data_IF_902478313115
#
_entry.id   IF_902478313115
#
_cell.length_a   1.000
_cell.length_b   1.000
_cell.length_c   1.000
_cell.angle_alpha   90.00
_cell.angle_beta   90.00
_cell.angle_gamma   90.00
#
_symmetry.space_group_name_H-M   'P 1'
#
loop_
_entity.id
_entity.type
_entity.pdbx_description
1 polymer ?
#
# COMPACT_ATOMS: atom_id res chain seq x y z
N UNK A 1 -9.17 6.98 -14.36
CA UNK A 1 -10.18 5.84 -13.74
C UNK A 1 -9.60 4.74 -13.23
N UNK A 2 -8.45 4.48 -13.34
CA UNK A 2 -7.63 3.63 -12.50
C UNK A 2 -8.02 3.92 -10.86
N UNK A 3 -8.05 5.71 -10.36
CA UNK A 3 -8.16 6.21 -9.42
C UNK A 3 -9.71 5.99 -8.94
N UNK A 4 -10.60 5.55 -9.90
CA UNK A 4 -12.10 5.28 -9.84
C UNK A 4 -12.13 3.66 -9.12
N UNK A 5 -11.74 3.13 -9.80
CA UNK A 5 -11.82 1.47 -9.70
C UNK A 5 -11.55 0.72 -8.08
N UNK A 6 -10.38 1.76 -7.76
CA UNK A 6 -9.83 1.82 -6.38
C UNK A 6 -10.77 2.80 -5.54
N UNK A 7 -11.41 3.80 -5.87
CA UNK A 7 -12.08 4.41 -5.03
C UNK A 7 -13.55 3.82 -4.71
N UNK A 8 -14.09 3.04 -5.85
CA UNK A 8 -15.47 2.41 -5.75
C UNK A 8 -15.11 0.96 -4.89
N UNK A 9 -14.24 0.32 -4.88
CA UNK A 9 -13.70 -0.45 -4.39
C UNK A 9 -13.60 -0.29 -3.00
N UNK A 10 -13.09 0.59 -2.27
CA UNK A 10 -13.34 1.22 -0.92
C UNK A 10 -14.11 1.59 -0.31
N UNK A 11 -14.95 1.60 -1.09
CA UNK A 11 -16.55 1.79 0.02
C UNK A 11 -17.60 0.65 0.57
N UNK A 12 -16.39 -0.36 0.27
CA UNK A 12 -17.32 -1.38 0.93
C UNK A 12 -15.96 -2.33 1.40
N UNK A 13 -15.19 -1.87 2.22
CA UNK A 13 -14.26 -2.11 3.16
C UNK A 13 -14.46 -2.62 4.12
N UNK A 14 -14.04 -4.26 4.38
CA UNK A 14 -14.23 -4.70 5.82
C UNK A 14 -13.81 -3.93 7.14
N UNK A 15 -13.30 -4.29 7.80
CA UNK A 15 -12.78 -3.98 9.16
C UNK A 15 -11.34 -4.33 9.16
N UNK A 16 -11.07 -5.66 8.58
CA UNK A 16 -9.75 -5.79 8.39
C UNK A 16 -9.10 -5.38 7.50
N UNK A 17 -9.44 -4.98 6.18
CA UNK A 17 -9.48 -4.47 5.44
C UNK A 17 -8.82 -2.75 5.35
N UNK A 18 -9.79 -2.12 6.48
CA UNK A 18 -9.14 -1.06 6.77
C UNK A 18 -8.29 -1.45 7.60
N UNK A 19 -8.14 -1.78 8.72
CA UNK A 19 -6.84 -1.38 9.59
C UNK A 19 -5.89 -2.14 8.41
N UNK A 20 -5.85 -2.78 7.91
CA UNK A 20 -4.30 -2.92 6.66
C UNK A 20 -4.25 -2.03 6.22
N UNK A 21 -5.40 -0.90 5.76
CA UNK A 21 -4.55 -0.02 4.78
C UNK A 21 -4.30 1.11 5.38
N UNK A 22 -5.04 1.16 6.84
CA UNK A 22 -4.85 2.65 7.76
C UNK A 22 -3.33 2.24 7.99
N UNK A 23 -2.35 1.40 8.47
CA UNK A 23 -1.19 0.83 9.07
C UNK A 23 -0.44 1.16 7.78
N UNK A 24 -0.37 0.72 6.33
CA UNK A 24 0.42 0.89 5.48
C UNK A 24 0.59 2.40 4.60
N UNK A 25 -0.62 2.85 5.14
CA UNK A 25 -0.33 4.35 4.78
C UNK A 25 0.37 4.95 5.57
N UNK A 26 0.22 5.26 6.89
CA UNK A 26 1.01 5.30 8.22
C UNK A 26 2.44 5.01 7.86
N UNK A 27 2.68 3.94 7.59
CA UNK A 27 3.95 2.86 7.56
C UNK A 27 4.89 3.74 6.32
N UNK A 28 3.79 3.78 5.23
CA UNK A 28 4.52 4.57 3.87
C UNK A 28 4.62 5.93 4.16
N UNK A 29 3.97 6.90 4.50
CA UNK A 29 3.90 7.98 4.67
C UNK A 29 4.78 8.62 5.52
N UNK A 30 4.87 8.59 6.98
CA UNK A 30 5.14 8.50 8.16
C UNK A 30 5.60 7.32 8.89
N UNK A 31 6.84 7.12 8.48
CA UNK A 31 7.52 5.61 9.12
C UNK A 31 8.05 6.06 9.97
N UNK A 32 8.70 6.96 10.64
CA UNK A 32 9.86 7.32 11.63
C UNK A 32 8.29 7.39 12.97
N UNK A 33 7.11 7.93 12.40
CA UNK A 33 6.21 8.06 13.30
C UNK A 33 5.29 6.83 14.28
N UNK A 34 5.90 5.22 13.43
CA UNK A 34 5.35 4.28 13.91
C UNK A 34 5.82 3.77 15.59
N UNK A 35 4.74 3.59 16.14
CA UNK A 35 4.36 2.63 17.42
C UNK A 35 3.88 1.52 17.72
N UNK A 36 3.92 1.29 18.86
CA UNK A 36 3.60 0.04 19.19
C UNK A 36 1.99 -0.23 19.08
N UNK A 37 1.36 1.03 19.48
CA UNK A 37 -0.17 1.07 19.43
C UNK A 37 -0.93 1.05 17.90
N UNK A 38 -0.36 1.29 16.70
CA UNK A 38 -0.11 1.04 15.60
C UNK A 38 -0.48 -0.06 15.07
N UNK A 39 -0.43 -1.09 15.57
CA UNK A 39 -0.34 -2.77 15.96
C UNK A 39 -1.43 -2.80 16.70
N UNK A 40 -2.37 -2.40 17.37
CA UNK A 40 -3.42 -3.04 18.39
C UNK A 40 -4.50 -3.00 17.06
N UNK A 41 -4.55 -2.13 16.26
CA UNK A 41 -6.05 -2.28 15.47
C UNK A 41 -5.55 -3.37 14.33
N UNK A 42 -4.46 -4.00 14.14
CA UNK A 42 -4.66 -5.15 13.26
C UNK A 42 -4.73 -6.32 13.91
N UNK A 43 -4.13 -6.00 15.60
CA UNK A 43 -4.28 -7.55 16.23
C UNK A 43 -6.09 -7.76 16.37
N UNK A 44 -6.95 -6.39 16.62
CA UNK A 44 -8.30 -6.39 17.13
C UNK A 44 -9.07 -7.24 15.50
N UNK A 45 -8.54 -6.67 14.77
CA UNK A 45 -9.34 -7.91 13.61
C UNK A 45 -8.85 -9.01 12.77
N UNK A 46 -7.84 -9.94 13.94
CA UNK A 46 -7.30 -10.95 14.19
C UNK A 46 -5.89 -11.65 13.59
N UNK A 47 -5.04 -10.66 12.73
CA UNK A 47 -3.89 -10.60 12.75
C UNK A 47 -3.15 -11.31 13.52
N UNK A 48 -2.60 -12.46 13.35
CA UNK A 48 -1.20 -11.98 14.62
C UNK A 48 0.15 -12.12 14.24
N UNK A 49 0.85 -12.17 15.07
CA UNK A 49 2.00 -11.35 14.89
C UNK A 49 2.96 -11.92 13.43
N UNK A 50 2.93 -12.65 12.91
CA UNK A 50 3.42 -13.52 11.90
C UNK A 50 2.79 -12.54 10.82
N UNK A 51 1.31 -12.40 10.62
CA UNK A 51 0.41 -11.68 9.61
C UNK A 51 0.98 -9.93 9.41
N UNK A 52 1.53 -9.58 10.73
CA UNK A 52 1.78 -8.15 11.17
C UNK A 52 3.49 -7.96 10.57
N UNK A 53 4.15 -8.96 10.58
CA UNK A 53 5.70 -9.35 10.01
C UNK A 53 5.75 -8.91 8.68
N UNK A 54 4.91 -10.20 7.92
CA UNK A 54 4.38 -10.04 6.59
C UNK A 54 3.84 -9.06 6.12
N UNK A 55 2.98 -7.87 6.59
CA UNK A 55 2.61 -6.85 6.26
C UNK A 55 3.64 -6.21 6.31
N UNK A 56 4.20 -5.73 6.98
CA UNK A 56 5.13 -4.54 7.58
C UNK A 56 6.63 -4.84 6.14
N UNK A 57 6.81 -6.16 5.98
CA UNK A 57 7.98 -6.95 4.94
C UNK A 57 7.51 -6.32 3.84
N UNK A 58 5.96 -6.48 3.00
CA UNK A 58 5.48 -5.80 1.79
C UNK A 58 5.78 -4.89 1.84
N UNK A 59 5.33 -3.78 2.78
CA UNK A 59 4.63 -2.63 2.53
C UNK A 59 6.67 -1.73 2.25
N UNK A 60 7.46 -2.33 3.47
CA UNK A 60 9.02 -1.63 3.43
C UNK A 60 9.60 -2.34 2.14
N UNK A 61 9.13 -3.05 1.24
CA UNK A 61 9.82 -3.59 0.19
C UNK A 61 9.55 -2.55 -0.74
N UNK A 62 8.14 -2.50 -1.23
CA UNK A 62 7.44 -1.37 -1.95
C UNK A 62 8.11 -0.61 -1.78
N UNK A 63 8.17 0.07 -0.86
CA UNK A 63 8.92 1.71 -0.39
C UNK A 63 10.09 1.33 -0.61
N UNK A 64 10.57 0.50 -0.39
CA UNK A 64 12.57 0.57 -1.07
C UNK A 64 12.42 0.61 -2.39
N UNK A 65 11.64 0.04 -3.16
CA UNK A 65 12.16 -0.27 -4.47
C UNK A 65 11.58 1.29 -5.47
N UNK A 66 10.13 1.82 -4.84
CA UNK A 66 10.22 2.92 -5.36
C UNK A 66 10.78 4.20 -5.21
N UNK A 67 11.67 4.28 -4.18
CA UNK A 67 12.57 5.18 -3.65
C UNK A 67 13.26 5.07 -4.45
N UNK A 68 14.63 3.59 -4.71
CA UNK A 68 15.55 3.44 -5.66
C UNK A 68 14.59 4.04 -6.94
N UNK A 69 13.59 3.50 -7.85
CA UNK A 69 12.93 4.25 -9.08
C UNK A 69 13.05 5.74 -8.80
N UNK A 70 12.30 6.15 -8.07
CA UNK A 70 11.82 7.59 -8.13
C UNK A 70 13.29 8.42 -8.01
N UNK A 71 14.57 7.68 -7.38
CA UNK A 71 15.41 8.38 -7.01
C UNK A 71 16.36 8.47 -8.29
N UNK A 72 16.52 7.29 -8.99
CA UNK A 72 16.91 7.43 -10.18
C UNK A 72 16.53 7.72 -11.11
N UNK A 73 15.34 8.13 -11.40
CA UNK A 73 14.80 8.59 -12.69
C UNK A 73 14.06 7.25 -13.61
N UNK A 74 14.01 5.89 -13.16
CA UNK A 74 14.07 5.03 -13.44
C UNK A 74 12.28 5.77 -13.86
N UNK A 75 12.20 5.27 -15.62
CA UNK A 75 10.87 5.51 -15.97
C UNK A 75 10.23 3.84 -16.55
N UNK A 76 9.09 4.02 -16.52
CA UNK A 76 8.30 2.69 -16.90
C UNK A 76 8.73 2.08 -18.67
N UNK A 77 8.93 1.00 -19.04
CA UNK A 77 8.85 0.33 -19.96
C UNK A 77 7.57 0.57 -21.05
N UNK A 78 7.94 1.15 -22.56
CA UNK A 78 7.08 1.52 -23.30
C UNK A 78 5.63 0.46 -23.68
N UNK A 79 6.41 -0.74 -23.31
CA UNK A 79 5.00 -1.80 -23.49
C UNK A 79 3.64 -1.70 -22.11
N UNK A 80 3.97 -0.67 -20.49
CA UNK A 80 3.26 -0.70 -20.18
C UNK A 80 3.01 0.96 -19.68
N UNK A 81 3.68 1.86 -20.81
CA UNK A 81 3.30 2.83 -20.95
C UNK A 81 1.58 2.69 -21.98
N UNK A 82 1.92 2.23 -22.89
CA UNK A 82 0.58 1.52 -23.41
C UNK A 82 -0.41 1.07 -23.10
N UNK A 83 -0.60 0.95 -21.75
CA UNK A 83 -1.60 -0.07 -21.19
C UNK A 83 -2.51 1.38 -20.57
N UNK A 84 -1.53 2.48 -20.12
CA UNK A 84 -2.35 3.65 -20.08
C UNK A 84 -3.33 4.34 -20.89
N UNK A 85 -2.84 4.08 -22.37
CA UNK A 85 -3.37 4.35 -23.38
C UNK A 85 -4.82 3.99 -23.32
N UNK A 86 -4.62 2.79 -23.66
CA UNK A 86 -5.37 1.68 -23.81
C UNK A 86 -6.93 1.84 -23.05
N UNK A 87 -6.36 2.27 -22.21
CA UNK A 87 -7.96 2.40 -20.89
C UNK A 87 -7.79 3.90 -20.84
N UNK A 88 -7.57 4.89 -21.78
CA UNK A 88 -8.54 6.21 -21.76
C UNK A 88 -9.50 6.17 -22.54
N UNK A 89 -10.88 5.14 -22.51
CA UNK A 89 -11.52 6.24 -23.11
C UNK A 89 -12.88 6.55 -22.13
#
# INVERSE_FOLDING_TARGET
>A
MLETIVKDEIVNLNDRQKAIISYTEKLTKTPADMLQEDLLPLKSVGLNDKDILDLAFVVSYFNFINRIADGLGVELEESYKQFESFYQC
#
